data_IF_621595999167
#
_entry.id   IF_621595999167
#
_cell.length_a   1.000
_cell.length_b   1.000
_cell.length_c   1.000
_cell.angle_alpha   90.00
_cell.angle_beta   90.00
_cell.angle_gamma   90.00
#
_symmetry.space_group_name_H-M   'P 1'
#
loop_
_entity.id
_entity.type
_entity.pdbx_description
1 polymer ?
#
# COMPACT_ATOMS: atom_id res chain seq x y z
N UNK A 1 -14.60 22.53 15.26
CA UNK A 1 -13.95 21.29 14.59
C UNK A 1 -13.08 21.40 13.54
N UNK A 2 -11.77 21.25 13.61
CA UNK A 2 -10.75 20.85 12.55
C UNK A 2 -9.18 20.57 13.34
N UNK A 3 -9.41 19.01 12.97
CA UNK A 3 -8.19 18.86 13.20
C UNK A 3 -7.80 17.23 12.76
N UNK A 4 -8.73 16.55 12.86
CA UNK A 4 -9.16 15.28 11.65
C UNK A 4 -8.24 15.45 10.63
N UNK A 5 -9.22 16.28 9.82
CA UNK A 5 -8.59 15.77 8.22
C UNK A 5 -7.08 15.96 7.74
N UNK A 6 -6.69 16.85 8.57
CA UNK A 6 -4.80 16.67 8.32
C UNK A 6 -4.13 15.22 8.79
N UNK A 7 -4.60 14.60 10.15
CA UNK A 7 -4.07 13.53 10.41
C UNK A 7 -4.45 12.36 9.09
N UNK A 8 -5.46 12.22 8.74
CA UNK A 8 -6.17 11.49 7.72
C UNK A 8 -5.78 11.38 6.50
N UNK A 9 -4.67 12.86 6.35
CA UNK A 9 -3.94 13.23 5.08
C UNK A 9 -2.50 12.88 5.12
N UNK A 10 -1.84 13.21 6.20
CA UNK A 10 -0.81 12.46 6.87
C UNK A 10 -0.86 11.09 6.30
N UNK A 11 -1.74 9.89 7.24
CA UNK A 11 -1.33 8.48 7.26
C UNK A 11 -1.93 8.45 5.55
N UNK A 12 -2.52 8.94 4.87
CA UNK A 12 -3.01 8.36 3.07
C UNK A 12 -1.68 8.46 2.79
N UNK A 13 -0.98 10.09 2.80
CA UNK A 13 0.81 9.75 2.20
C UNK A 13 1.52 8.82 2.47
N UNK A 14 1.65 8.35 3.78
CA UNK A 14 2.25 7.68 4.16
C UNK A 14 1.94 6.04 4.14
N UNK A 15 0.46 5.51 3.38
CA UNK A 15 0.10 4.53 2.93
C UNK A 15 0.30 4.77 1.23
N UNK A 16 0.20 5.57 0.48
CA UNK A 16 0.59 5.40 -0.69
C UNK A 16 2.52 5.20 -1.09
N UNK A 17 2.94 5.84 0.08
CA UNK A 17 4.10 5.52 -0.37
C UNK A 17 4.72 3.74 -0.08
N UNK A 18 4.23 3.42 1.09
CA UNK A 18 4.21 2.11 1.23
C UNK A 18 3.89 1.63 0.14
N UNK A 19 3.04 1.80 -0.66
CA UNK A 19 2.17 0.74 -1.74
C UNK A 19 3.43 1.22 -2.63
N UNK A 20 3.65 2.22 -2.90
CA UNK A 20 4.65 2.67 -3.99
C UNK A 20 5.89 1.67 -4.02
N UNK A 21 6.58 1.67 -2.78
CA UNK A 21 8.07 1.13 -2.21
C UNK A 21 7.68 -0.62 -2.42
N UNK A 22 6.17 -1.39 -2.20
CA UNK A 22 6.28 -2.32 -2.01
C UNK A 22 6.09 -3.11 -3.87
N UNK A 23 5.56 -2.15 -3.92
CA UNK A 23 5.81 -2.31 -5.92
C UNK A 23 6.93 -2.05 -6.26
N UNK A 24 7.87 -1.18 -6.00
CA UNK A 24 8.62 -1.63 -6.44
C UNK A 24 9.98 -2.69 -6.68
N UNK A 25 9.62 -2.94 -5.05
CA UNK A 25 10.39 -4.28 -4.46
C UNK A 25 9.88 -5.18 -5.36
N UNK A 26 8.54 -5.62 -5.77
CA UNK A 26 8.33 -6.73 -6.51
C UNK A 26 8.44 -6.92 -7.48
N UNK A 27 8.43 -5.64 -8.35
CA UNK A 27 9.55 -5.33 -9.59
C UNK A 27 10.54 -5.99 -9.62
N UNK A 28 11.47 -5.37 -8.67
CA UNK A 28 12.92 -6.25 -8.74
C UNK A 28 13.20 -7.25 -8.18
N UNK A 29 12.48 -8.13 -7.00
CA UNK A 29 12.18 -9.27 -7.10
C UNK A 29 11.67 -10.18 -7.99
N UNK A 30 10.92 -9.92 -8.55
CA UNK A 30 10.29 -10.63 -9.93
C UNK A 30 11.39 -10.91 -11.17
N UNK A 31 12.33 -9.52 -11.52
CA UNK A 31 13.33 -9.70 -12.14
C UNK A 31 14.76 -10.41 -11.82
N UNK A 32 14.80 -9.89 -10.12
CA UNK A 32 15.68 -11.07 -10.04
C UNK A 32 16.03 -12.59 -9.69
N UNK A 33 14.60 -13.29 -8.99
CA UNK A 33 14.22 -14.03 -8.24
C UNK A 33 12.89 -15.18 -9.01
N UNK A 34 12.23 -14.41 -9.85
CA UNK A 34 10.63 -15.11 -9.91
C UNK A 34 9.82 -14.68 -9.38
N UNK A 35 8.53 -14.88 -9.00
CA UNK A 35 7.55 -14.82 -8.10
C UNK A 35 7.12 -15.85 -7.14
N UNK A 36 8.06 -16.91 -7.22
CA UNK A 36 7.99 -18.09 -6.64
C UNK A 36 8.60 -17.70 -5.12
N UNK A 37 9.26 -16.92 -4.93
CA UNK A 37 10.18 -17.02 -3.54
C UNK A 37 9.21 -16.54 -2.66
N UNK A 38 9.35 -17.05 -1.51
CA UNK A 38 8.46 -16.53 0.06
C UNK A 38 8.59 -15.09 0.15
N UNK A 39 9.35 -14.41 0.21
CA UNK A 39 9.74 -12.83 -0.12
C UNK A 39 8.76 -12.06 -1.02
N UNK A 40 8.72 -12.60 -2.13
CA UNK A 40 7.72 -12.63 -3.13
C UNK A 40 6.44 -12.67 -2.86
N UNK A 41 5.97 -13.74 -2.25
CA UNK A 41 4.70 -14.10 -2.02
C UNK A 41 4.33 -13.21 -0.95
N UNK A 42 5.06 -12.77 -0.03
CA UNK A 42 4.52 -12.70 1.35
C UNK A 42 4.68 -10.69 1.02
N UNK A 43 5.47 -10.39 0.29
CA UNK A 43 5.55 -8.30 -0.45
C UNK A 43 3.72 -8.66 -1.29
N UNK A 44 3.81 -9.59 -1.73
CA UNK A 44 2.32 -9.36 -2.96
C UNK A 44 1.24 -9.62 -1.87
N UNK A 45 1.04 -10.61 -0.93
CA UNK A 45 0.22 -10.12 0.15
C UNK A 45 -0.17 -8.81 0.98
N UNK A 46 1.16 -8.20 1.43
CA UNK A 46 1.23 -7.30 2.26
C UNK A 46 0.40 -5.85 1.11
N UNK A 47 0.89 -6.39 -0.61
CA UNK A 47 0.17 -5.24 -1.03
C UNK A 47 -1.09 -5.25 -1.37
N UNK A 48 -1.84 -6.35 -1.72
CA UNK A 48 -2.92 -6.36 -1.64
C UNK A 48 -3.62 -6.12 -0.26
N UNK A 49 -3.31 -6.11 0.78
CA UNK A 49 -3.99 -5.70 2.43
C UNK A 49 -3.97 -4.07 2.25
N UNK A 50 -2.51 -3.33 1.64
CA UNK A 50 -2.42 -2.17 1.92
C UNK A 50 -3.56 -1.25 0.92
N UNK A 51 -3.87 -1.64 -0.47
CA UNK A 51 -4.44 -1.45 -1.45
C UNK A 51 -5.96 -1.27 -1.17
N UNK A 52 -6.30 -2.31 -0.16
CA UNK A 52 -7.66 -2.52 0.33
C UNK A 52 -7.78 -1.19 0.74
N UNK A 53 -7.34 -1.75 1.62
CA UNK A 53 -7.32 -0.13 2.93
C UNK A 53 -6.85 1.12 2.32
N UNK A 54 -6.46 1.02 1.45
CA UNK A 54 -6.66 2.75 0.68
C UNK A 54 -7.83 3.19 0.12
N UNK A 55 -8.38 1.93 -0.68
CA UNK A 55 -9.82 2.06 -1.48
C UNK A 55 -10.47 1.88 -0.50
N UNK A 56 -10.51 1.80 1.13
CA UNK A 56 -11.54 1.44 1.64
C UNK A 56 -11.63 3.33 2.33
N UNK A 57 -10.39 3.47 2.71
CA UNK A 57 -10.22 5.00 2.97
C UNK A 57 -10.84 6.07 2.15
N UNK A 58 -10.37 6.11 0.88
CA UNK A 58 -11.35 6.76 -0.41
C UNK A 58 -12.91 6.56 -0.25
N UNK A 59 -13.20 5.16 -0.19
CA UNK A 59 -14.61 4.86 -0.09
C UNK A 59 -15.51 5.34 1.16
N UNK A 60 -14.74 5.55 1.49
CA UNK A 60 -15.08 6.04 2.80
C UNK A 60 -15.03 8.11 3.27
N UNK A 61 -14.66 8.38 2.02
CA UNK A 61 -14.71 10.21 1.59
C UNK A 61 -15.89 10.23 0.82
N UNK A 62 -16.56 9.47 0.35
CA UNK A 62 -17.59 9.52 -0.24
C UNK A 62 -18.92 9.36 0.04
N UNK A 63 -18.91 9.09 1.17
CA UNK A 63 -20.13 8.61 2.33
C UNK A 63 -20.55 9.97 3.04
#
# INVERSE_FOLDING_TARGET
MMKTNKSVQIENDKLLMDIVEIKRKLSELFNRTGPNTSEYISLSIKLDFLMNEYFNEKMEQFI
#
